data_IF_351692942032
#
_entry.id   IF_351692942032
#
_cell.length_a   1.000
_cell.length_b   1.000
_cell.length_c   1.000
_cell.angle_alpha   90.00
_cell.angle_beta   90.00
_cell.angle_gamma   90.00
#
_symmetry.space_group_name_H-M   'P 1'
#
loop_
_entity.id
_entity.type
_entity.pdbx_description
1 polymer ?
#
# COMPACT_ATOMS: atom_id res chain seq x y z
N UNK A 1 15.76 3.15 9.11
CA UNK A 1 14.36 3.19 8.61
C UNK A 1 14.14 3.69 7.49
N UNK A 2 14.55 4.93 7.18
CA UNK A 2 14.22 5.59 5.54
C UNK A 2 14.64 4.49 4.62
N UNK A 3 16.59 4.37 4.92
CA UNK A 3 17.45 3.67 3.51
C UNK A 3 16.66 2.24 3.61
N UNK A 4 16.06 1.75 5.08
CA UNK A 4 15.80 0.19 4.51
C UNK A 4 14.17 0.56 3.45
N UNK A 5 13.24 1.42 3.79
CA UNK A 5 12.42 1.78 3.04
C UNK A 5 12.49 2.52 1.30
N UNK A 6 13.92 3.07 0.79
CA UNK A 6 14.38 2.98 0.47
C UNK A 6 14.95 2.01 -0.63
N UNK A 7 15.32 1.31 0.17
CA UNK A 7 15.69 -0.16 -1.06
C UNK A 7 15.04 -0.74 -1.58
N UNK A 8 13.76 -1.04 -0.43
CA UNK A 8 12.64 -1.39 -0.74
C UNK A 8 11.72 -0.60 -2.37
N UNK A 9 11.61 0.80 -1.97
CA UNK A 9 11.18 1.27 -3.06
C UNK A 9 11.97 1.21 -4.38
N UNK A 10 13.43 1.61 -4.33
CA UNK A 10 14.26 1.07 -5.53
C UNK A 10 14.39 -0.53 -6.13
N UNK A 11 13.91 -1.35 -5.19
CA UNK A 11 13.91 -2.82 -5.96
C UNK A 11 12.49 -3.16 -6.54
N UNK A 12 11.35 -2.06 -6.23
CA UNK A 12 9.71 -2.07 -6.92
C UNK A 12 9.66 -1.14 -8.01
N UNK A 13 10.87 -0.48 -8.18
CA UNK A 13 11.13 0.98 -9.42
C UNK A 13 11.84 0.12 -10.39
N UNK A 14 12.70 -0.70 -9.89
CA UNK A 14 13.43 -2.05 -10.81
C UNK A 14 12.30 -3.05 -11.17
N UNK A 15 11.83 -3.10 -10.56
CA UNK A 15 10.84 -4.60 -10.56
C UNK A 15 9.98 -3.99 -12.31
N UNK A 16 9.26 -2.71 -11.67
CA UNK A 16 8.62 -1.51 -12.96
C UNK A 16 9.01 -1.38 -13.94
N UNK A 17 10.41 -2.09 -14.28
CA UNK A 17 11.18 -1.75 -15.15
C UNK A 17 11.68 -0.58 -15.63
N UNK A 18 12.04 0.55 -14.46
CA UNK A 18 13.11 1.71 -14.28
C UNK A 18 14.41 1.05 -13.95
N UNK A 19 15.11 2.10 -14.16
CA UNK A 19 16.71 1.69 -13.68
C UNK A 19 16.85 1.94 -12.03
N UNK A 20 17.79 0.65 -11.80
CA UNK A 20 17.83 0.92 -10.44
C UNK A 20 18.60 2.15 -9.94
N UNK A 21 19.08 2.46 -8.83
CA UNK A 21 20.38 3.03 -8.31
C UNK A 21 21.43 2.50 -7.53
N UNK A 22 21.18 1.45 -7.28
CA UNK A 22 21.87 0.12 -6.34
C UNK A 22 22.19 -0.88 -7.24
N UNK A 23 22.45 -0.56 -8.92
CA UNK A 23 22.63 -1.53 -9.60
C UNK A 23 22.25 -3.22 -9.76
N UNK A 24 20.51 -3.19 -9.67
CA UNK A 24 19.38 -4.05 -9.98
C UNK A 24 19.19 -4.08 -11.21
N UNK A 25 19.02 -4.85 -12.02
CA UNK A 25 18.61 -4.78 -13.03
C UNK A 25 16.95 -5.89 -13.48
N UNK A 26 16.10 -5.22 -13.81
CA UNK A 26 15.06 -6.13 -14.51
C UNK A 26 14.85 -6.76 -16.04
N UNK A 27 14.92 -7.91 -16.55
CA UNK A 27 15.06 -7.95 -17.81
C UNK A 27 13.97 -7.49 -18.86
N UNK A 28 12.31 -7.52 -17.81
CA UNK A 28 11.27 -7.65 -18.54
C UNK A 28 10.94 -6.49 -16.95
N UNK A 29 9.66 -5.60 -17.43
CA UNK A 29 9.07 -4.80 -16.26
C UNK A 29 7.90 -5.72 -16.14
N UNK A 30 7.72 -5.42 -15.17
CA UNK A 30 6.79 -6.65 -14.21
C UNK A 30 6.01 -6.07 -13.17
N UNK A 31 4.72 -6.53 -12.50
CA UNK A 31 3.92 -6.29 -11.56
C UNK A 31 4.32 -7.22 -10.24
N UNK A 32 5.09 -6.53 -9.18
CA UNK A 32 5.03 -7.80 -7.92
C UNK A 32 3.67 -8.43 -7.34
N UNK A 33 2.35 -7.38 -7.16
CA UNK A 33 1.02 -7.84 -7.15
C UNK A 33 0.78 -8.67 -5.52
N UNK A 34 1.85 -8.59 -4.77
CA UNK A 34 2.07 -9.36 -3.20
C UNK A 34 3.34 -8.82 -2.65
N UNK A 35 3.32 -7.38 -2.59
CA UNK A 35 3.65 -6.89 -1.51
C UNK A 35 3.49 -6.98 -0.19
N UNK A 36 3.66 -7.34 0.84
CA UNK A 36 3.04 -7.83 2.51
C UNK A 36 4.83 -7.99 3.07
N UNK A 37 4.19 -7.86 4.24
CA UNK A 37 5.58 -8.34 5.29
C UNK A 37 5.80 -9.58 5.11
N UNK A 38 5.01 -10.61 4.81
CA UNK A 38 6.17 -12.12 4.45
C UNK A 38 7.07 -11.91 3.38
N UNK A 39 6.47 -11.23 2.39
CA UNK A 39 7.42 -11.53 1.18
C UNK A 39 8.36 -9.68 1.41
N UNK A 40 8.93 -9.66 2.54
CA UNK A 40 10.32 -8.85 3.21
C UNK A 40 10.99 -9.50 3.81
N UNK A 41 12.22 -9.99 3.22
CA UNK A 41 13.27 -10.79 4.26
C UNK A 41 14.42 -10.15 4.96
N UNK A 42 14.58 -10.00 5.80
CA UNK A 42 15.44 -9.60 6.68
C UNK A 42 16.72 -9.96 7.36
N UNK A 43 18.04 -9.81 6.75
CA UNK A 43 19.08 -10.35 6.57
C UNK A 43 20.03 -9.50 7.41
N UNK A 44 20.46 -10.16 8.56
CA UNK A 44 21.30 -10.04 9.41
C UNK A 44 23.04 -9.45 8.76
N UNK A 45 23.52 -8.48 8.75
CA UNK A 45 24.95 -8.35 8.54
C UNK A 45 25.60 -7.86 9.71
N UNK A 46 26.90 -8.65 10.02
CA UNK A 46 28.12 -7.98 11.11
C UNK A 46 29.37 -7.80 10.11
N UNK A 47 29.85 -6.41 10.82
CA UNK A 47 31.11 -5.89 10.16
C UNK A 47 31.39 -5.03 11.12
N UNK A 48 32.26 -4.90 11.25
CA UNK A 48 33.48 -4.59 12.28
C UNK A 48 33.03 -4.31 13.48
N UNK A 49 32.15 -5.33 13.88
CA UNK A 49 31.45 -5.70 15.45
C UNK A 49 29.85 -5.09 15.51
N UNK A 50 29.74 -4.02 14.37
CA UNK A 50 28.22 -3.59 14.13
C UNK A 50 27.30 -4.38 13.57
N UNK A 51 26.21 -4.58 14.11
CA UNK A 51 24.86 -5.30 13.43
C UNK A 51 24.31 -4.64 12.76
N UNK A 52 23.79 -4.98 11.42
CA UNK A 52 22.69 -4.33 11.01
C UNK A 52 21.92 -4.71 10.19
N UNK A 53 20.92 -4.82 9.71
CA UNK A 53 19.90 -5.73 9.04
C UNK A 53 19.65 -4.60 7.37
N UNK A 54 19.11 -5.76 6.82
CA UNK A 54 19.23 -5.36 4.94
C UNK A 54 17.73 -5.95 4.80
N UNK A 55 16.80 -5.01 4.16
CA UNK A 55 15.50 -5.40 4.02
C UNK A 55 15.28 -5.85 2.40
N UNK A 56 15.06 -6.74 1.96
CA UNK A 56 14.73 -7.48 0.47
C UNK A 56 13.16 -7.41 0.31
N UNK A 57 12.81 -7.24 -0.99
CA UNK A 57 11.78 -7.71 -1.96
C UNK A 57 11.38 -9.12 -2.09
N UNK A 58 11.01 -9.89 -1.65
CA UNK A 58 10.73 -11.52 -2.22
C UNK A 58 9.51 -11.91 -3.25
N UNK A 59 9.54 -12.99 -3.27
CA UNK A 59 8.04 -13.78 -3.57
C UNK A 59 7.37 -13.30 -5.30
N UNK A 60 8.11 -13.49 -5.92
CA UNK A 60 7.45 -12.80 -6.94
C UNK A 60 6.53 -14.16 -8.02
N UNK A 61 6.05 -15.13 -7.14
CA UNK A 61 5.37 -16.21 -7.39
C UNK A 61 3.62 -15.82 -8.02
N UNK A 62 3.20 -14.54 -7.62
CA UNK A 62 2.52 -13.94 -8.37
C UNK A 62 2.46 -12.81 -9.61
N UNK A 63 4.05 -12.33 -9.75
CA UNK A 63 4.03 -11.67 -10.31
C UNK A 63 3.77 -11.71 -12.34
N UNK A 64 3.46 -10.13 -12.46
CA UNK A 64 2.86 -10.68 -13.91
C UNK A 64 3.80 -9.50 -15.29
N UNK A 65 4.24 -10.30 -16.56
CA UNK A 65 4.72 -9.22 -16.96
C UNK A 65 3.67 -7.88 -17.23
N UNK A 66 4.24 -6.76 -17.16
CA UNK A 66 3.45 -5.77 -18.02
C UNK A 66 3.96 -4.86 -18.92
N UNK A 67 3.22 -4.19 -19.38
CA UNK A 67 3.34 -3.41 -20.65
C UNK A 67 2.92 -2.26 -20.12
N UNK A 68 3.38 -0.55 -20.07
CA UNK A 68 3.30 0.43 -19.48
C UNK A 68 2.10 0.94 -20.88
N UNK A 69 0.86 0.85 -20.50
CA UNK A 69 -0.25 0.94 -21.47
C UNK A 69 -1.08 -0.42 -21.58
N UNK A 70 -0.62 -1.64 -21.34
CA UNK A 70 -1.76 -2.79 -21.37
C UNK A 70 -2.23 -2.77 -19.77
N UNK A 71 -2.98 -2.94 -19.37
CA UNK A 71 -3.67 -3.27 -17.88
C UNK A 71 -4.85 -4.38 -17.82
N UNK A 72 -4.24 -5.31 -16.71
CA UNK A 72 -4.62 -6.59 -16.63
C UNK A 72 -5.99 -6.48 -15.82
N UNK A 73 -6.75 -7.40 -16.17
CA UNK A 73 -7.67 -7.70 -15.51
C UNK A 73 -7.86 -8.41 -14.14
N UNK A 74 -7.99 -7.55 -12.93
CA UNK A 74 -7.54 -8.27 -12.09
C UNK A 74 -8.65 -9.94 -12.07
N UNK A 75 -8.00 -11.60 -11.69
CA UNK A 75 -8.81 -12.37 -11.21
C UNK A 75 -9.13 -12.20 -9.82
N UNK A 76 -10.95 -12.48 -9.70
CA UNK A 76 -11.02 -12.43 -8.27
C UNK A 76 -11.13 -13.93 -7.91
N UNK A 77 -9.67 -13.56 -7.60
CA UNK A 77 -9.77 -15.35 -6.83
C UNK A 77 -10.18 -14.36 -5.10
N UNK A 78 -11.14 -15.45 -4.53
CA UNK A 78 -10.95 -14.87 -2.96
C UNK A 78 -9.80 -15.42 -2.15
N UNK A 79 -9.02 -14.51 -2.15
CA UNK A 79 -8.18 -15.09 -1.18
C UNK A 79 -8.06 -13.37 -0.23
N UNK A 80 -8.42 -13.40 0.92
CA UNK A 80 -8.29 -12.50 1.72
C UNK A 80 -7.47 -12.02 2.07
N UNK A 81 -6.39 -10.67 1.62
CA UNK A 81 -5.25 -10.18 2.20
C UNK A 81 -5.17 -9.01 2.25
N UNK A 82 -4.44 -8.46 3.77
CA UNK A 82 -4.56 -7.27 4.09
C UNK A 82 -4.22 -6.06 3.23
N UNK A 83 -3.27 -6.24 2.63
CA UNK A 83 -2.07 -5.13 1.61
C UNK A 83 -2.94 -4.84 0.68
N UNK A 84 -3.94 -5.58 0.18
CA UNK A 84 -4.52 -5.73 -1.42
C UNK A 84 -5.28 -4.03 -1.45
N UNK A 85 -5.19 -3.37 -2.63
CA UNK A 85 -5.69 -2.08 -3.05
C UNK A 85 -7.51 -2.40 -3.38
N UNK A 86 -8.10 -1.56 -3.36
CA UNK A 86 -9.30 -1.40 -3.88
C UNK A 86 -9.83 -1.45 -5.35
N UNK A 87 -9.21 -1.48 -6.25
CA UNK A 87 -9.42 -2.25 -7.19
C UNK A 87 -9.56 -3.56 -7.67
N UNK A 88 -8.99 -4.31 -6.76
CA UNK A 88 -9.01 -5.97 -6.44
C UNK A 88 -10.91 -6.12 -6.39
N UNK A 89 -11.12 -5.48 -6.03
CA UNK A 89 -12.46 -5.71 -5.51
C UNK A 89 -13.93 -5.02 -6.16
N UNK A 90 -13.12 -3.71 -7.09
CA UNK A 90 -13.89 -2.54 -7.52
C UNK A 90 -14.67 -3.20 -9.35
N UNK A 91 -15.42 -3.84 -9.49
CA UNK A 91 -15.69 -4.11 -10.86
C UNK A 91 -15.29 -3.13 -12.24
N UNK A 92 -14.99 -3.60 -13.21
CA UNK A 92 -14.27 -3.11 -13.87
C UNK A 92 -13.05 -2.10 -14.11
N UNK A 93 -12.61 -2.42 -12.73
CA UNK A 93 -11.12 -1.82 -12.30
C UNK A 93 -10.02 -2.40 -13.32
N UNK A 94 -8.94 -2.33 -12.82
CA UNK A 94 -7.90 -2.61 -13.71
C UNK A 94 -6.51 -2.99 -12.88
N UNK A 95 -5.33 -3.70 -13.60
CA UNK A 95 -4.68 -3.78 -12.53
C UNK A 95 -3.33 -3.31 -13.06
N UNK A 96 -2.47 -2.19 -12.50
CA UNK A 96 -1.09 -1.34 -13.06
C UNK A 96 -0.51 -1.09 -11.91
N UNK A 97 0.79 -0.47 -12.12
CA UNK A 97 1.74 -0.29 -11.21
C UNK A 97 0.94 0.14 -10.13
N UNK A 98 0.36 1.38 -9.78
CA UNK A 98 -0.39 2.13 -8.71
C UNK A 98 -0.93 0.73 -7.66
N UNK A 99 -1.38 -0.14 -8.14
CA UNK A 99 -1.44 -1.50 -7.38
C UNK A 99 -0.69 -2.27 -6.29
N UNK A 100 0.92 -1.82 -6.43
CA UNK A 100 1.75 -2.40 -6.19
C UNK A 100 2.21 -1.26 -5.40
N UNK A 101 2.12 0.33 -5.58
CA UNK A 101 2.03 1.47 -4.89
C UNK A 101 0.86 1.34 -3.61
N UNK A 102 -0.15 0.87 -3.40
CA UNK A 102 -0.91 0.88 -2.33
C UNK A 102 -0.65 -0.27 -1.28
N UNK A 103 -0.34 -1.51 -2.17
CA UNK A 103 0.43 -2.60 -1.33
C UNK A 103 1.67 -1.79 -0.53
N UNK A 104 2.40 -1.26 -0.72
CA UNK A 104 3.83 -1.01 -0.51
C UNK A 104 3.21 0.21 0.24
N UNK A 105 2.45 1.41 0.17
CA UNK A 105 1.85 2.17 1.09
C UNK A 105 1.57 1.49 2.57
N UNK A 106 0.39 0.61 2.55
CA UNK A 106 -0.16 0.02 3.43
C UNK A 106 1.05 -0.57 4.51
N UNK A 107 1.76 -1.51 3.96
CA UNK A 107 3.48 -1.77 4.51
C UNK A 107 4.29 -0.98 4.84
N UNK A 108 4.74 0.29 4.47
CA UNK A 108 5.30 1.65 4.95
C UNK A 108 4.46 2.19 6.06
N UNK A 109 3.39 2.44 6.62
CA UNK A 109 2.37 2.96 7.30
C UNK A 109 2.56 1.61 8.10
N UNK A 110 2.62 0.30 8.43
CA UNK A 110 3.25 -0.78 9.02
C UNK A 110 4.67 -0.21 10.08
N UNK A 111 5.60 -0.03 9.31
CA UNK A 111 6.65 0.23 9.41
C UNK A 111 7.18 1.47 10.02
N UNK A 112 6.35 2.58 9.78
CA UNK A 112 6.22 3.63 10.71
C UNK A 112 5.45 3.27 11.91
N UNK A 113 4.53 2.51 11.65
CA UNK A 113 3.67 2.41 13.47
C UNK A 113 4.98 1.69 14.19
N UNK A 114 5.35 0.63 14.19
CA UNK A 114 5.98 -0.63 14.23
C UNK A 114 7.54 0.56 14.71
N UNK A 115 7.88 1.63 14.14
CA UNK A 115 9.23 2.64 14.33
C UNK A 115 8.47 3.31 15.70
N UNK A 116 7.20 3.41 15.81
CA UNK A 116 6.87 4.90 17.00
C UNK A 116 5.72 4.18 17.65
N UNK A 117 5.77 2.38 17.87
CA UNK A 117 5.07 2.12 18.79
C UNK A 117 5.30 0.35 19.06
N UNK A 118 6.22 0.17 18.36
CA UNK A 118 6.48 -1.41 18.55
C UNK A 118 5.61 -2.22 17.56
N UNK A 119 5.42 -3.24 17.85
CA UNK A 119 4.78 -4.55 17.59
C UNK A 119 3.36 -3.78 18.29
N UNK A 120 3.13 -3.57 19.60
CA UNK A 120 1.86 -3.58 20.03
C UNK A 120 0.77 -2.69 19.41
N UNK A 121 1.64 -1.69 18.76
CA UNK A 121 1.00 -0.85 17.62
C UNK A 121 0.45 -1.45 16.52
N UNK A 122 1.70 -2.04 15.77
CA UNK A 122 0.29 -2.58 14.40
C UNK A 122 -0.07 -3.53 15.28
N UNK A 123 -0.14 -4.70 16.15
CA UNK A 123 -1.31 -5.37 16.60
C UNK A 123 -2.62 -4.28 16.80
N UNK A 124 -2.40 -3.31 17.63
CA UNK A 124 -3.52 -2.58 17.57
C UNK A 124 -4.64 -1.97 16.75
N UNK A 125 -3.28 -1.47 15.81
CA UNK A 125 -3.87 -0.87 14.44
C UNK A 125 -4.77 -2.30 13.48
N UNK A 126 -4.15 -3.22 13.38
CA UNK A 126 -4.91 -4.17 12.56
C UNK A 126 -6.10 -4.56 13.12
N UNK A 127 -5.98 -4.81 15.00
CA UNK A 127 -7.57 -4.99 15.18
C UNK A 127 -8.69 -4.02 14.60
N UNK A 128 -8.26 -2.38 14.89
CA UNK A 128 -9.05 -1.72 15.11
C UNK A 128 -9.80 -1.47 13.10
N UNK A 129 -8.28 -1.99 12.30
CA UNK A 129 -8.93 -1.98 11.12
C UNK A 129 -10.12 -3.40 10.86
N UNK A 130 -9.74 -4.41 11.53
CA UNK A 130 -10.59 -5.27 11.42
C UNK A 130 -12.25 -5.22 12.28
N UNK A 131 -12.01 -4.35 13.05
CA UNK A 131 -13.67 -4.78 14.05
C UNK A 131 -14.26 -3.56 13.37
N UNK A 132 -13.66 -3.02 11.93
CA UNK A 132 -14.70 -1.91 10.81
C UNK A 132 -15.11 -3.03 10.01
N UNK A 133 -16.53 -2.78 9.50
CA UNK A 133 -16.90 -3.22 8.46
C UNK A 133 -17.27 -2.50 7.05
N UNK A 134 -17.82 -2.96 6.56
CA UNK A 134 -18.12 -2.69 5.12
C UNK A 134 -19.43 -2.23 5.61
N UNK A 135 -20.19 -1.16 4.60
CA UNK A 135 -21.76 -0.56 4.50
C UNK A 135 -22.61 -2.03 4.56
N UNK A 136 -23.43 -1.78 5.15
CA UNK A 136 -24.67 -3.02 5.24
C UNK A 136 -25.04 -3.74 4.24
N UNK A 137 -25.23 -2.37 3.12
CA UNK A 137 -25.90 -2.74 1.71
C UNK A 137 -24.99 -3.12 0.60
N UNK A 138 -23.79 -2.96 1.18
CA UNK A 138 -22.51 -3.80 0.18
C UNK A 138 -23.00 -4.82 -0.72
N UNK A 139 -22.93 -6.04 0.03
CA UNK A 139 -23.51 -7.08 -0.54
C UNK A 139 -25.55 -7.82 -0.02
N UNK A 140 -26.29 -7.49 -0.14
CA UNK A 140 -27.60 -7.96 0.00
C UNK A 140 -27.48 -9.62 0.47
N UNK A 141 -26.47 -10.48 0.01
CA UNK A 141 -26.58 -11.88 -0.05
C UNK A 141 -25.51 -12.33 1.57
N UNK A 142 -24.63 -11.20 2.03
CA UNK A 142 -23.51 -11.60 2.67
C UNK A 142 -23.20 -10.76 3.83
N UNK A 143 -23.67 -10.84 5.04
CA UNK A 143 -23.74 -9.73 6.28
C UNK A 143 -22.07 -8.93 5.72
N UNK A 144 -21.90 -7.60 6.28
CA UNK A 144 -20.69 -7.01 6.24
C UNK A 144 -19.98 -7.49 6.81
N UNK A 145 -18.64 -7.18 5.70
CA UNK A 145 -17.14 -8.44 6.13
C UNK A 145 -16.76 -7.51 7.12
N UNK A 146 -16.17 -8.36 8.21
CA UNK A 146 -14.94 -7.93 9.34
C UNK A 146 -13.76 -8.86 8.22
N UNK A 147 -13.02 -7.44 7.81
CA UNK A 147 -11.95 -7.86 7.01
C UNK A 147 -10.51 -6.58 7.86
N UNK A 148 -9.66 -7.72 7.70
CA UNK A 148 -8.65 -6.59 7.97
C UNK A 148 -7.94 -5.87 6.66
N UNK A 149 -8.59 -4.74 6.68
CA UNK A 149 -8.46 -3.97 5.08
C UNK A 149 -7.99 -2.59 4.94
N UNK A 150 -7.62 -1.94 4.51
CA UNK A 150 -7.34 -0.48 4.70
C UNK A 150 -7.88 0.42 4.13
N UNK A 151 -9.18 -0.53 3.40
CA UNK A 151 -10.12 -0.04 2.89
C UNK A 151 -11.95 -0.20 3.13
N UNK A 152 -13.22 0.35 3.01
CA UNK A 152 -14.09 -0.41 3.24
C UNK A 152 -14.81 -0.22 2.23
N UNK A 153 -15.99 -0.86 1.55
CA UNK A 153 -16.43 -0.54 0.14
C UNK A 153 -17.94 -0.46 1.34
N UNK A 154 -18.81 0.34 0.06
CA UNK A 154 -19.72 1.39 0.53
C UNK A 154 -20.58 1.57 -1.05
N UNK A 155 -22.11 1.44 -0.80
CA UNK A 155 -22.66 1.74 -1.84
C UNK A 155 -23.25 3.08 -2.27
N UNK A 156 -22.74 4.04 -3.43
CA UNK A 156 -23.20 4.83 -4.44
C UNK A 156 -24.27 4.66 -4.96
N UNK A 157 -25.62 5.24 -4.44
CA UNK A 157 -26.92 5.26 -4.59
C UNK A 157 -26.56 6.53 -5.47
N UNK A 158 -26.70 6.32 -6.90
CA UNK A 158 -26.84 8.10 -7.82
C UNK A 158 -28.04 8.45 -7.83
N UNK A 159 -28.25 9.83 -7.62
CA UNK A 159 -29.87 9.99 -7.53
C UNK A 159 -29.76 11.15 -8.30
N UNK A 160 -30.57 10.27 -9.44
CA UNK A 160 -31.41 10.92 -10.95
C UNK A 160 -32.81 11.48 -10.98
N UNK A 161 -32.74 12.64 -10.17
CA UNK A 161 -34.81 13.36 -9.99
C UNK A 161 -35.36 12.78 -10.77
N UNK A 162 -34.64 12.53 -12.49
CA UNK A 162 -35.82 12.92 -13.30
C UNK A 162 -35.50 11.46 -13.86
N UNK A 163 -35.93 10.23 -13.46
CA UNK A 163 -35.65 8.86 -14.25
C UNK A 163 -35.83 8.10 -12.82
N UNK A 164 -36.87 7.15 -12.46
CA UNK A 164 -37.01 7.09 -11.33
C UNK A 164 -37.23 5.23 -11.94
N UNK A 165 -36.46 4.87 -12.93
CA UNK A 165 -36.29 3.13 -13.16
C UNK A 165 -34.89 3.04 -12.50
N UNK A 166 -34.55 2.31 -11.39
CA UNK A 166 -33.74 1.25 -10.57
C UNK A 166 -32.19 1.86 -10.94
N UNK A 167 -31.50 2.74 -10.42
CA UNK A 167 -30.14 2.87 -10.76
C UNK A 167 -29.53 1.40 -10.24
N UNK A 168 -28.39 1.63 -11.16
CA UNK A 168 -27.61 0.37 -11.04
C UNK A 168 -26.52 0.19 -9.54
N UNK A 169 -26.45 -0.57 -8.67
CA UNK A 169 -26.19 -0.49 -7.53
C UNK A 169 -24.47 -0.23 -7.87
N UNK A 170 -23.94 1.08 -7.82
CA UNK A 170 -22.29 0.88 -8.07
C UNK A 170 -21.53 0.59 -6.40
N UNK A 171 -20.60 -0.60 -6.94
CA UNK A 171 -19.96 -0.30 -5.23
C UNK A 171 -18.41 0.33 -5.58
N UNK A 172 -18.29 1.30 -4.58
CA UNK A 172 -16.99 2.38 -4.34
C UNK A 172 -16.44 1.80 -2.69
N UNK A 173 -15.18 2.16 -3.38
CA UNK A 173 -14.69 2.23 -1.90
C UNK A 173 -14.53 3.82 -1.24
N UNK A 174 -13.95 3.64 -0.05
CA UNK A 174 -13.16 4.88 0.98
C UNK A 174 -12.14 4.31 1.42
N UNK A 175 -11.27 4.91 2.48
CA UNK A 175 -10.50 4.86 3.51
C UNK A 175 -10.97 4.52 4.50
N UNK A 176 -10.49 3.27 5.69
CA UNK A 176 -11.21 2.60 6.68
C UNK A 176 -10.60 4.43 7.55
N UNK A 177 -12.38 4.89 8.80
CA UNK A 177 -11.55 5.54 9.24
C UNK A 177 -10.35 5.03 10.06
N UNK A 178 -10.09 3.65 10.84
CA UNK A 178 -8.78 3.91 11.71
C UNK A 178 -7.63 4.09 10.70
N UNK A 179 -7.45 4.21 9.31
CA UNK A 179 -6.60 4.27 8.53
C UNK A 179 -6.60 5.63 8.96
N UNK A 180 -7.55 6.70 8.61
CA UNK A 180 -7.32 7.75 8.96
C UNK A 180 -6.88 8.54 10.39
N UNK A 181 -7.46 7.67 11.54
CA UNK A 181 -7.03 8.12 12.69
C UNK A 181 -5.78 7.29 12.76
N UNK A 182 -5.35 6.26 12.16
CA UNK A 182 -3.97 6.34 12.94
C UNK A 182 -2.68 6.88 12.08
N UNK A 183 -2.74 7.92 11.28
CA UNK A 183 -2.25 9.01 10.47
C UNK A 183 -2.52 10.12 11.14
N UNK A 184 -3.78 10.24 12.33
CA UNK A 184 -3.47 11.31 13.05
C UNK A 184 -2.47 10.83 13.89
N UNK A 185 -2.88 10.38 14.76
CA UNK A 185 -2.87 9.51 15.85
C UNK A 185 -1.34 9.35 15.87
N UNK A 186 -0.29 8.57 14.72
CA UNK A 186 0.95 8.42 14.60
C UNK A 186 1.52 10.25 14.63
N UNK A 187 0.90 11.02 13.80
CA UNK A 187 1.65 12.30 13.53
C UNK A 187 1.48 13.33 14.58
N UNK A 188 0.65 12.94 15.96
CA UNK A 188 0.90 13.87 17.03
C UNK A 188 1.33 12.72 18.00
N UNK A 189 1.93 11.57 17.48
CA UNK A 189 2.31 10.97 19.15
C UNK A 189 3.73 11.44 19.32
N UNK A 190 4.38 11.83 20.63
CA UNK A 190 5.48 12.22 21.24
C UNK A 190 6.47 12.04 20.18
N UNK A 191 6.82 10.52 19.94
CA UNK A 191 7.85 10.46 19.10
C UNK A 191 7.85 10.23 17.60
N UNK A 192 6.91 11.07 17.50
CA UNK A 192 6.61 11.43 15.37
C UNK A 192 7.81 12.25 15.79
N UNK A 193 8.79 12.30 14.74
CA UNK A 193 10.15 12.99 14.22
C UNK A 193 9.54 13.71 12.65
N UNK A 194 10.30 14.95 12.69
CA UNK A 194 9.77 16.07 11.47
C UNK A 194 9.98 14.59 9.84
N UNK A 195 10.68 13.84 10.17
CA UNK A 195 11.00 12.73 9.58
C UNK A 195 10.25 11.76 8.95
N UNK A 196 9.43 11.14 10.33
CA UNK A 196 8.31 10.19 10.23
C UNK A 196 7.17 10.98 9.36
N UNK A 197 7.03 12.38 9.94
CA UNK A 197 6.08 13.13 9.59
C UNK A 197 5.90 13.38 7.89
N UNK A 198 6.98 13.77 7.57
CA UNK A 198 7.28 13.76 6.00
C UNK A 198 6.78 12.00 5.45
N UNK A 199 7.39 11.30 5.94
CA UNK A 199 7.19 9.50 5.33
C UNK A 199 5.54 9.53 5.58
N UNK A 200 4.62 9.83 6.41
CA UNK A 200 3.32 9.50 6.99
C UNK A 200 2.80 10.66 5.72
N UNK A 201 3.04 11.91 5.53
CA UNK A 201 2.71 12.30 5.01
C UNK A 201 2.81 12.20 3.16
N UNK A 202 4.04 11.66 2.55
CA UNK A 202 4.56 10.90 1.47
C UNK A 202 3.45 9.46 1.47
N UNK A 203 3.21 8.38 2.62
CA UNK A 203 2.37 7.67 2.36
C UNK A 203 0.78 7.90 2.31
N UNK A 204 0.40 9.16 2.46
CA UNK A 204 -1.27 9.36 2.78
C UNK A 204 -1.56 9.86 1.44
N UNK A 205 -0.66 10.97 1.22
CA UNK A 205 -1.54 11.71 -0.14
C UNK A 205 -0.61 11.11 -1.47
N UNK A 206 0.18 10.27 -1.73
CA UNK A 206 0.65 9.70 -2.61
C UNK A 206 0.69 7.80 -2.87
N UNK A 207 0.20 7.31 -1.73
CA UNK A 207 0.16 5.92 -2.09
C UNK A 207 -1.38 5.30 -1.60
N UNK A 208 -1.52 5.89 -0.44
CA UNK A 208 -2.84 5.30 0.33
C UNK A 208 -4.13 6.23 -0.38
N UNK A 209 -4.22 6.63 -1.60
CA UNK A 209 -5.13 7.02 -2.46
C UNK A 209 -6.17 5.36 -2.93
N UNK A 210 -7.50 6.29 -3.00
CA UNK A 210 -8.69 5.00 -3.17
C UNK A 210 -8.44 5.31 -4.50
N UNK A 211 -8.75 6.32 -5.58
CA UNK A 211 -8.22 6.28 -7.14
C UNK A 211 -6.71 6.09 -7.07
N UNK A 212 -6.57 4.91 -7.71
CA UNK A 212 -5.12 4.39 -8.01
C UNK A 212 -4.39 5.43 -9.29
N UNK A 213 -5.40 6.07 -9.92
CA UNK A 213 -4.74 6.57 -11.04
C UNK A 213 -3.95 8.08 -10.86
N UNK A 214 -4.46 9.00 -9.57
CA UNK A 214 -3.70 9.84 -8.80
C UNK A 214 -2.26 9.31 -7.48
N UNK A 215 -2.18 7.84 -7.42
CA UNK A 215 -1.38 7.46 -6.78
C UNK A 215 0.44 7.46 -7.60
N UNK A 216 1.41 8.12 -6.74
CA UNK A 216 2.64 8.18 -7.76
C UNK A 216 2.94 6.77 -8.36
N UNK A 217 3.76 6.82 -8.99
CA UNK A 217 4.63 5.69 -9.78
C UNK A 217 5.84 5.43 -9.01
N UNK A 218 6.01 4.33 -9.28
CA UNK A 218 7.43 3.79 -8.08
C UNK A 218 8.58 4.49 -8.07
N UNK A 219 8.66 4.79 -9.57
CA UNK A 219 10.44 5.64 -9.25
C UNK A 219 10.19 6.95 -9.02
N UNK A 220 9.17 7.63 -8.95
CA UNK A 220 9.02 9.06 -7.82
C UNK A 220 8.90 8.86 -6.28
N UNK A 221 8.59 7.44 -5.95
CA UNK A 221 8.49 7.13 -4.74
C UNK A 221 9.84 6.66 -4.19
N UNK A 222 10.79 6.11 -5.27
CA UNK A 222 11.89 5.65 -4.84
C UNK A 222 12.57 7.33 -4.75
N UNK A 223 12.73 8.10 -5.55
CA UNK A 223 13.17 9.35 -5.97
C UNK A 223 13.21 10.15 -4.93
N UNK A 224 11.58 10.12 -4.30
CA UNK A 224 11.88 11.17 -3.05
C UNK A 224 12.33 10.53 -1.83
N UNK A 225 12.19 9.31 -1.63
CA UNK A 225 12.86 8.45 -0.39
C UNK A 225 14.67 8.70 -0.67
N UNK A 226 15.44 8.75 -1.87
CA UNK A 226 16.33 9.00 -2.20
C UNK A 226 17.17 10.20 -1.98
N UNK A 227 15.95 11.14 -2.07
CA UNK A 227 16.53 12.76 -1.52
C UNK A 227 16.49 12.40 -0.24
N UNK A 228 15.78 11.59 0.45
CA UNK A 228 15.45 11.76 2.35
C UNK A 228 17.01 11.43 2.57
N UNK A 229 17.29 10.36 2.19
CA UNK A 229 18.44 9.46 2.67
C UNK A 229 19.90 10.30 2.24
N UNK A 230 19.97 10.53 1.46
CA UNK A 230 21.13 11.88 0.92
C UNK A 230 21.07 12.81 1.96
N UNK A 231 19.96 13.07 2.56
CA UNK A 231 20.10 14.67 2.89
C UNK A 231 20.57 14.47 4.63
N UNK A 232 20.81 12.75 5.03
CA UNK A 232 21.19 12.44 6.17
C UNK A 232 22.54 11.99 6.18
N UNK A 233 23.26 12.24 5.26
CA UNK A 233 24.73 11.77 4.76
C UNK A 233 25.55 13.16 4.97
N UNK A 234 24.77 14.30 4.56
CA UNK A 234 25.53 15.38 4.87
C UNK A 234 25.53 16.48 6.22
#
# INVERSE_FOLDING_TARGET
MIDQCYYIADALATVHGYDSREGGHSSEAQLHLDIKPENVVCFRKSQGGKVSYDLKLTDFGLSKPFDRGSSIRPKQKAETKTYRPPERDLKGSTVDEPFDIWCLGCLFLDFITWAIEGWGGVESFRESRLLETDEVDVDPEFPPVLEDTFFKKRVHRGVWWWRPRRVPRTIVADLKPSVISQFQHLRNHARCTKDLERFLTLVQSRMLLIDGSTRAASNEVRDILQAWKQSFKE
#
